data_IF_910022548201
#
_entry.id   IF_910022548201
#
_cell.length_a   1.000
_cell.length_b   1.000
_cell.length_c   1.000
_cell.angle_alpha   90.00
_cell.angle_beta   90.00
_cell.angle_gamma   90.00
#
_symmetry.space_group_name_H-M   'P 1'
#
loop_
_entity.id
_entity.type
_entity.pdbx_description
1 polymer ?
#
# COMPACT_ATOMS: atom_id res chain seq x y z
N UNK A 1 -29.74 12.29 -2.58
CA UNK A 1 -27.99 12.19 -2.11
C UNK A 1 -27.61 11.81 -0.96
N UNK A 2 -27.82 12.54 0.08
CA UNK A 2 -27.55 12.57 1.71
C UNK A 2 -27.56 10.68 1.87
N UNK A 3 -28.73 9.81 2.12
CA UNK A 3 -28.69 8.90 2.25
C UNK A 3 -27.61 8.14 1.57
N UNK A 4 -26.84 8.69 0.17
CA UNK A 4 -25.48 7.75 -0.34
C UNK A 4 -24.65 8.23 0.58
N UNK A 5 -24.56 9.28 0.85
CA UNK A 5 -23.17 9.58 1.84
C UNK A 5 -23.07 9.11 2.97
N UNK A 6 -24.54 8.54 3.77
CA UNK A 6 -24.80 8.17 4.88
C UNK A 6 -24.48 6.82 4.82
N UNK A 7 -24.64 5.76 3.54
CA UNK A 7 -24.43 4.51 3.56
C UNK A 7 -22.93 4.51 3.69
N UNK A 8 -22.37 5.18 2.49
CA UNK A 8 -21.10 5.01 2.41
C UNK A 8 -19.93 5.21 3.37
N UNK A 9 -20.37 6.48 4.51
CA UNK A 9 -19.51 6.68 6.04
C UNK A 9 -20.17 5.11 7.04
N UNK A 10 -21.27 5.13 6.56
CA UNK A 10 -21.10 3.58 7.45
C UNK A 10 -20.46 2.63 7.41
N UNK A 11 -20.09 2.45 5.72
CA UNK A 11 -19.35 1.58 5.04
C UNK A 11 -18.06 2.04 5.61
N UNK A 12 -17.25 2.78 5.57
CA UNK A 12 -16.26 3.62 5.92
C UNK A 12 -15.96 3.04 7.68
N UNK A 13 -16.44 3.20 8.15
CA UNK A 13 -16.71 2.60 9.87
C UNK A 13 -16.47 1.24 9.71
N UNK A 14 -17.20 0.07 9.25
CA UNK A 14 -16.40 -1.33 8.76
C UNK A 14 -15.07 -1.50 8.78
N UNK A 15 -14.36 -0.99 8.15
CA UNK A 15 -12.63 -1.29 7.82
C UNK A 15 -11.98 -1.24 8.97
N UNK A 16 -11.65 0.25 9.56
CA UNK A 16 -11.15 0.11 11.11
C UNK A 16 -11.35 -1.13 11.93
N UNK A 17 -12.91 -1.35 12.26
CA UNK A 17 -13.56 -2.30 12.90
C UNK A 17 -12.89 -3.43 12.51
N UNK A 18 -12.76 -3.85 11.10
CA UNK A 18 -12.84 -4.98 10.47
C UNK A 18 -10.74 -5.45 10.72
N UNK A 19 -10.25 -4.08 10.48
CA UNK A 19 -8.88 -4.21 10.71
C UNK A 19 -8.61 -4.45 12.40
N UNK A 20 -8.91 -4.11 13.06
CA UNK A 20 -8.65 -3.92 14.85
C UNK A 20 -8.81 -5.77 15.39
N UNK A 21 -10.19 -6.21 14.50
CA UNK A 21 -10.48 -7.56 15.04
C UNK A 21 -9.36 -8.75 14.06
N UNK A 22 -9.03 -8.43 12.76
CA UNK A 22 -8.96 -9.76 11.92
C UNK A 22 -7.33 -9.01 11.34
N UNK A 23 -6.63 -7.80 11.50
CA UNK A 23 -5.52 -7.74 11.08
C UNK A 23 -4.16 -7.60 12.03
N UNK A 24 -4.61 -6.91 13.15
CA UNK A 24 -4.33 -6.58 14.13
C UNK A 24 -2.88 -7.11 14.84
N UNK A 25 -3.36 -8.27 14.73
CA UNK A 25 -3.27 -9.24 15.92
C UNK A 25 -1.98 -10.00 15.31
N UNK A 26 -2.15 -9.98 13.95
CA UNK A 26 -0.73 -11.12 13.09
C UNK A 26 0.24 -9.42 12.16
N UNK A 27 -0.57 -8.49 11.91
CA UNK A 27 0.34 -7.70 11.21
C UNK A 27 0.05 -5.91 12.05
N UNK A 28 1.26 -5.94 12.43
CA UNK A 28 1.38 -4.02 12.80
C UNK A 28 1.24 -3.37 11.69
N UNK A 29 0.82 -3.07 10.91
CA UNK A 29 0.32 -2.08 9.80
C UNK A 29 0.25 -0.58 10.17
N UNK A 30 0.27 0.37 10.75
CA UNK A 30 -0.10 1.40 11.04
C UNK A 30 -1.09 2.38 9.99
N UNK A 31 0.13 2.35 8.97
CA UNK A 31 -0.53 3.21 7.96
C UNK A 31 -1.66 2.52 7.23
N UNK A 32 -1.89 1.72 7.46
CA UNK A 32 -3.47 0.55 6.89
C UNK A 32 -4.67 1.38 7.87
N UNK A 33 -4.55 1.78 9.09
CA UNK A 33 -5.49 2.07 9.95
C UNK A 33 -5.46 3.62 9.83
N UNK A 34 -4.17 4.43 9.47
CA UNK A 34 -4.57 6.03 9.31
C UNK A 34 -5.19 5.66 8.00
N UNK A 35 -4.93 5.19 6.86
CA UNK A 35 -5.61 5.19 6.10
C UNK A 35 -7.29 5.03 6.10
N UNK A 36 -7.83 4.05 6.98
CA UNK A 36 -9.15 3.77 6.86
C UNK A 36 -9.90 4.78 7.82
N UNK A 37 -8.69 5.31 8.75
CA UNK A 37 -9.32 6.37 9.56
C UNK A 37 -9.54 7.97 8.51
N UNK A 38 -8.73 8.05 7.93
CA UNK A 38 -8.41 9.06 6.84
C UNK A 38 -9.93 9.28 6.15
N UNK A 39 -10.22 7.74 5.87
CA UNK A 39 -11.49 7.72 4.60
C UNK A 39 -12.22 7.80 5.06
N UNK A 40 -12.18 7.16 6.57
CA UNK A 40 -13.69 7.91 7.49
C UNK A 40 -13.99 9.38 8.03
N UNK A 41 -12.99 9.93 7.90
CA UNK A 41 -13.00 11.73 8.09
C UNK A 41 -13.30 12.09 6.58
N UNK A 42 -12.50 11.82 5.65
CA UNK A 42 -12.95 11.96 4.29
C UNK A 42 -15.27 11.97 4.24
N UNK A 43 -15.44 10.83 4.51
CA UNK A 43 -16.59 10.32 4.21
C UNK A 43 -17.58 11.35 5.33
N UNK A 44 -17.08 11.18 6.51
CA UNK A 44 -17.71 12.19 7.46
C UNK A 44 -17.67 13.53 7.05
N UNK A 45 -16.85 14.11 6.57
CA UNK A 45 -17.19 15.83 5.94
C UNK A 45 -18.15 15.96 4.91
N UNK A 46 -17.74 14.99 4.30
CA UNK A 46 -18.75 14.47 2.80
C UNK A 46 -20.40 14.12 3.00
N UNK A 47 -20.68 13.61 3.93
CA UNK A 47 -21.99 13.67 4.81
C UNK A 47 -22.25 14.75 5.87
N UNK A 48 -21.68 15.19 6.81
CA UNK A 48 -21.55 16.89 6.95
C UNK A 48 -22.07 18.22 6.39
N UNK A 49 -21.52 17.94 4.85
CA UNK A 49 -21.76 18.63 4.18
C UNK A 49 -22.83 18.58 3.18
N UNK A 50 -23.24 17.57 3.26
CA UNK A 50 -24.83 17.58 2.44
C UNK A 50 -25.62 17.52 3.28
N UNK A 51 -25.63 17.77 4.93
CA UNK A 51 -26.74 18.16 5.80
C UNK A 51 -26.27 19.68 5.64
N UNK A 52 -25.40 20.41 5.35
CA UNK A 52 -25.56 21.69 5.83
C UNK A 52 -26.75 22.72 5.47
N UNK A 53 -26.65 23.69 6.04
CA UNK A 53 -27.84 24.25 5.88
C UNK A 53 -26.99 26.15 5.98
N UNK A 54 -25.90 26.26 6.46
CA UNK A 54 -25.19 27.40 6.32
C UNK A 54 -23.81 27.25 5.57
N UNK A 55 -23.41 28.32 4.92
CA UNK A 55 -22.29 28.50 4.50
C UNK A 55 -21.16 28.34 5.00
N UNK A 56 -20.90 28.66 6.17
CA UNK A 56 -19.77 28.47 7.79
C UNK A 56 -19.97 26.72 7.80
N UNK A 57 -20.82 26.50 8.16
CA UNK A 57 -20.98 24.60 8.73
C UNK A 57 -20.64 24.53 7.08
N UNK A 58 -21.00 24.75 6.46
CA UNK A 58 -20.54 23.78 5.03
C UNK A 58 -19.16 23.68 4.73
N UNK A 59 -18.29 25.30 5.02
CA UNK A 59 -16.79 25.44 5.17
C UNK A 59 -16.38 24.54 5.95
N UNK A 60 -16.85 24.17 7.24
CA UNK A 60 -16.27 23.38 8.16
C UNK A 60 -16.32 21.87 7.59
N UNK A 61 -17.78 21.49 7.63
CA UNK A 61 -17.26 20.08 7.03
C UNK A 61 -16.26 19.69 5.57
N UNK A 62 -16.21 20.81 4.73
CA UNK A 62 -15.21 20.72 3.70
C UNK A 62 -13.69 20.80 4.09
N UNK A 63 -13.69 21.51 5.26
CA UNK A 63 -12.76 21.03 6.08
C UNK A 63 -11.79 19.89 6.92
N UNK A 64 -13.30 19.30 7.24
CA UNK A 64 -13.13 18.17 7.92
C UNK A 64 -12.87 16.96 6.86
N UNK A 65 -13.14 16.73 5.49
CA UNK A 65 -13.17 16.64 4.46
C UNK A 65 -11.78 16.42 3.81
N UNK A 66 -11.49 17.45 3.84
CA UNK A 66 -9.58 17.76 3.56
C UNK A 66 -8.75 17.17 4.43
N UNK A 67 -9.09 17.67 5.54
CA UNK A 67 -8.02 16.75 6.96
C UNK A 67 -8.23 15.20 6.56
N UNK A 68 -9.01 14.60 6.13
CA UNK A 68 -8.68 13.34 5.71
C UNK A 68 -8.05 12.76 4.87
N UNK A 69 -8.57 13.55 3.71
CA UNK A 69 -8.19 13.90 2.36
C UNK A 69 -6.48 13.72 1.68
N UNK A 70 -5.79 14.82 2.58
CA UNK A 70 -4.62 14.63 2.42
C UNK A 70 -3.33 13.90 3.08
N UNK A 71 -4.22 12.87 3.92
CA UNK A 71 -3.29 11.86 4.49
C UNK A 71 -3.76 10.63 3.08
N UNK A 72 -4.28 10.28 2.75
CA UNK A 72 -4.90 9.54 2.00
C UNK A 72 -3.21 9.05 0.97
N UNK A 73 -3.32 9.56 -0.30
CA UNK A 73 -2.50 9.86 -0.92
C UNK A 73 -1.04 8.94 -0.45
N UNK A 74 -0.34 9.67 1.18
CA UNK A 74 0.33 9.39 1.70
C UNK A 74 0.30 8.07 2.52
N UNK A 75 -0.81 7.94 2.66
CA UNK A 75 -0.71 6.39 3.59
C UNK A 75 -0.66 5.38 2.19
N UNK A 76 -1.28 5.73 1.03
CA UNK A 76 -1.28 4.84 0.38
C UNK A 76 -0.06 4.17 -0.29
N UNK A 77 0.84 5.35 -0.45
CA UNK A 77 2.14 5.53 -1.13
C UNK A 77 3.58 4.96 0.40
N UNK A 78 3.12 4.74 1.72
CA UNK A 78 3.72 4.20 2.43
C UNK A 78 3.77 2.61 2.36
N UNK A 79 1.83 2.03 2.30
CA UNK A 79 1.82 0.66 2.15
C UNK A 79 2.12 0.11 0.74
N UNK A 80 1.66 0.83 -0.08
CA UNK A 80 2.55 0.35 -1.51
C UNK A 80 3.95 0.56 -1.51
N UNK A 81 4.66 1.01 -1.20
CA UNK A 81 6.22 0.96 -0.98
C UNK A 81 6.57 -0.04 -0.02
N UNK A 82 5.86 -0.31 1.08
CA UNK A 82 5.92 -1.67 1.60
C UNK A 82 5.81 -2.81 1.11
N UNK A 83 4.77 -2.68 0.74
CA UNK A 83 3.92 -3.98 -0.44
C UNK A 83 5.02 -4.39 -1.54
N UNK A 84 5.38 -3.35 -1.82
CA UNK A 84 7.25 -3.54 -3.10
C UNK A 84 8.01 -3.51 -2.29
N UNK A 85 8.58 -3.44 -1.36
CA UNK A 85 9.94 -3.77 -0.72
C UNK A 85 10.36 -3.00 0.02
N UNK A 86 10.31 -1.43 -0.40
CA UNK A 86 11.03 -0.48 -0.45
C UNK A 86 10.71 -0.23 1.46
N UNK A 87 11.97 0.39 1.97
CA UNK A 87 11.74 0.53 3.58
C UNK A 87 12.44 2.36 3.40
N UNK A 88 12.26 3.56 3.98
CA UNK A 88 12.59 4.83 4.32
C UNK A 88 12.69 5.00 5.72
N UNK A 89 14.19 5.87 5.70
CA UNK A 89 14.62 6.35 7.15
C UNK A 89 13.26 7.02 7.45
N UNK A 90 13.29 6.62 9.08
CA UNK A 90 12.03 7.85 10.02
C UNK A 90 11.74 9.11 8.80
N UNK A 91 12.71 10.54 9.19
CA UNK A 91 12.52 11.70 8.56
C UNK A 91 11.88 11.64 7.10
N UNK A 92 11.91 10.85 6.05
CA UNK A 92 11.15 10.91 5.04
C UNK A 92 9.71 10.58 5.79
N UNK A 93 9.38 9.91 6.62
CA UNK A 93 8.03 9.90 6.86
C UNK A 93 7.61 10.69 7.77
N UNK A 94 8.41 11.69 8.48
CA UNK A 94 8.09 12.88 8.79
C UNK A 94 7.67 14.14 8.40
N UNK A 95 8.92 14.29 6.94
CA UNK A 95 8.87 15.24 6.22
C UNK A 95 7.14 15.25 5.38
N UNK A 96 7.21 13.58 4.80
CA UNK A 96 6.30 13.27 4.19
C UNK A 96 4.31 14.11 4.73
N UNK A 97 4.63 13.45 6.35
CA UNK A 97 3.59 14.12 6.96
C UNK A 97 3.76 15.68 7.16
N UNK A 98 4.72 15.91 7.27
CA UNK A 98 5.14 17.74 7.02
C UNK A 98 4.11 18.44 6.12
N UNK A 99 4.64 17.74 4.74
CA UNK A 99 3.84 18.25 3.72
C UNK A 99 2.17 17.98 3.34
N UNK A 100 1.67 16.67 4.04
CA UNK A 100 0.39 16.73 4.31
C UNK A 100 -0.16 18.08 5.05
N UNK A 101 0.23 18.08 6.40
CA UNK A 101 -0.10 19.36 7.38
C UNK A 101 0.49 20.34 7.15
N UNK A 102 1.52 20.55 5.91
CA UNK A 102 1.63 22.03 4.91
C UNK A 102 0.22 22.39 3.98
N UNK A 103 -0.02 21.10 3.20
CA UNK A 103 -1.30 21.34 2.29
C UNK A 103 -2.64 21.43 2.74
N UNK A 104 -2.18 20.54 4.53
CA UNK A 104 -4.10 21.07 5.05
C UNK A 104 -3.83 22.85 5.86
N UNK A 105 -2.75 22.72 6.39
CA UNK A 105 -2.95 24.63 6.72
C UNK A 105 -3.14 25.38 5.46
N UNK A 106 -2.43 25.35 4.29
CA UNK A 106 -3.15 26.05 3.02
C UNK A 106 -4.96 25.93 2.67
N UNK A 107 -5.76 24.52 3.05
CA UNK A 107 -7.03 24.42 3.17
C UNK A 107 -7.49 25.28 4.83
N UNK A 108 -6.92 25.15 5.60
CA UNK A 108 -7.60 26.26 6.41
C UNK A 108 -7.93 27.76 6.52
N UNK A 109 -7.07 28.06 5.48
CA UNK A 109 -7.62 29.49 4.85
C UNK A 109 -8.87 29.70 4.49
N UNK A 110 -9.36 28.79 3.87
CA UNK A 110 -11.03 29.06 3.30
C UNK A 110 -11.76 29.70 4.18
N UNK A 111 -12.30 30.85 3.96
CA UNK A 111 -13.82 31.63 4.82
C UNK A 111 -12.75 32.77 5.50
N UNK A 112 -11.80 32.75 5.58
CA UNK A 112 -10.68 33.37 6.36
C UNK A 112 -9.83 34.44 5.04
N UNK A 113 -9.34 33.51 4.47
CA UNK A 113 -8.20 34.50 3.37
C UNK A 113 -8.78 33.77 1.84
N UNK A 114 -8.71 34.72 0.59
CA UNK A 114 -9.34 33.90 -0.53
C UNK A 114 -8.07 33.64 -1.34
N UNK A 115 -7.20 32.84 -0.48
CA UNK A 115 -6.12 32.45 -0.94
C UNK A 115 -5.96 30.91 -1.97
N UNK A 116 -7.36 29.95 -0.91
CA UNK A 116 -7.79 28.81 -1.53
C UNK A 116 -8.97 28.71 -2.42
N UNK A 117 -9.90 29.34 -2.02
CA UNK A 117 -10.84 29.97 -2.17
C UNK A 117 -11.51 31.48 -2.28
N UNK A 118 -11.75 32.06 -3.62
CA UNK A 118 -11.99 33.38 -3.71
C UNK A 118 -13.38 33.72 -3.59
N UNK A 119 -14.35 32.52 -3.29
CA UNK A 119 -16.03 32.76 -2.86
C UNK A 119 -16.46 31.33 -2.83
N UNK A 120 -17.13 31.09 -2.34
CA UNK A 120 -17.92 29.96 -1.87
C UNK A 120 -19.46 30.32 -1.71
N UNK A 121 -20.73 29.41 -2.72
CA UNK A 121 -22.03 29.55 -2.21
C UNK A 121 -22.46 28.23 -1.79
N UNK A 122 -23.80 28.57 -1.00
CA UNK A 122 -23.97 26.79 -0.71
C UNK A 122 -25.15 26.88 -1.36
N UNK A 123 -25.42 25.73 -2.33
CA UNK A 123 -26.55 25.36 -2.98
C UNK A 123 -27.27 24.12 -2.64
N UNK A 124 -28.35 24.14 -2.37
CA UNK A 124 -29.09 22.66 -2.88
C UNK A 124 -29.60 21.71 -3.75
N UNK A 125 -28.78 20.69 -3.85
CA UNK A 125 -28.95 20.02 -5.52
C UNK A 125 -29.25 18.42 -4.71
N UNK A 126 -30.41 17.59 -5.64
CA UNK A 126 -30.89 16.45 -5.24
C UNK A 126 -31.23 16.15 -3.72
N UNK A 127 -31.69 16.49 -2.76
CA UNK A 127 -31.52 16.46 -1.47
C UNK A 127 -30.59 16.63 -1.24
N UNK A 128 -29.32 17.38 -0.87
CA UNK A 128 -28.09 17.41 -0.89
C UNK A 128 -27.64 18.87 -0.68
N UNK A 129 -27.21 19.46 0.11
CA UNK A 129 -26.34 20.53 0.03
C UNK A 129 -24.60 20.47 -0.77
N UNK A 130 -24.16 21.43 -1.39
CA UNK A 130 -23.62 21.49 -2.24
C UNK A 130 -22.03 22.78 -2.13
N UNK A 131 -21.39 23.18 -1.87
CA UNK A 131 -20.22 23.99 -1.90
C UNK A 131 -20.16 24.31 -3.71
N UNK A 132 -20.33 25.27 -3.86
CA UNK A 132 -19.90 26.23 -5.79
C UNK A 132 -18.71 26.29 -4.92
N UNK A 133 -17.84 26.05 -5.49
CA UNK A 133 -16.40 26.98 -5.05
C UNK A 133 -15.45 27.63 -6.50
N UNK A 134 -15.28 28.90 -6.05
CA UNK A 134 -13.83 29.69 -7.00
C UNK A 134 -12.98 29.77 -6.45
N UNK A 135 -12.27 28.88 -7.40
CA UNK A 135 -11.12 28.74 -6.79
C UNK A 135 -9.89 29.55 -6.60
N UNK A 136 -8.88 29.89 -5.36
CA UNK A 136 -7.81 30.87 -5.25
C UNK A 136 -6.66 30.51 -6.01
N UNK A 137 -5.74 31.25 -5.75
CA UNK A 137 -4.38 30.71 -6.64
C UNK A 137 -3.19 29.86 -5.79
N UNK A 138 -3.58 29.48 -4.62
CA UNK A 138 -3.38 28.08 -3.58
C UNK A 138 -3.63 26.98 -3.96
N UNK A 139 -5.17 26.98 -4.78
CA UNK A 139 -5.63 25.56 -4.82
C UNK A 139 -5.23 24.96 -6.07
N UNK A 140 -4.54 25.13 -6.77
CA UNK A 140 -3.40 24.04 -7.71
C UNK A 140 -2.71 23.46 -7.31
N UNK A 141 -2.20 23.86 -5.87
CA UNK A 141 -1.43 22.99 -5.12
C UNK A 141 -1.80 21.72 -4.79
N UNK A 142 -3.23 21.71 -4.28
CA UNK A 142 -3.64 20.42 -3.97
C UNK A 142 -3.57 19.33 -4.74
N UNK A 143 -3.65 19.71 -6.73
CA UNK A 143 -3.51 19.53 -8.02
C UNK A 143 -1.66 18.77 -7.66
N UNK A 144 -1.26 19.26 -7.91
CA UNK A 144 0.59 19.55 -7.26
C UNK A 144 0.99 17.92 -6.41
N UNK A 145 0.26 18.57 -4.92
CA UNK A 145 0.14 17.48 -4.36
C UNK A 145 -0.05 16.05 -4.67
N UNK A 146 -1.24 15.47 -4.74
CA UNK A 146 -2.00 13.98 -5.68
C UNK A 146 -0.98 14.01 -6.80
N UNK A 147 -0.53 14.44 -7.71
CA UNK A 147 0.07 14.25 -8.95
C UNK A 147 1.15 13.86 -8.68
N UNK A 148 2.17 14.33 -7.78
CA UNK A 148 3.36 14.09 -6.78
C UNK A 148 3.27 12.47 -6.24
N UNK A 149 1.92 12.45 -5.82
CA UNK A 149 1.95 11.17 -5.21
C UNK A 149 1.61 9.85 -6.15
N UNK A 150 0.96 9.92 -7.20
CA UNK A 150 0.48 9.41 -8.32
C UNK A 150 2.31 9.33 -8.88
N UNK A 151 2.79 10.06 -9.04
CA UNK A 151 4.02 10.09 -10.10
C UNK A 151 4.66 9.02 -8.90
N UNK A 152 5.04 9.23 -8.13
CA UNK A 152 5.72 8.26 -6.85
C UNK A 152 5.05 7.08 -6.44
N UNK A 153 4.04 7.21 -6.75
CA UNK A 153 3.67 5.29 -6.77
C UNK A 153 4.09 4.67 -7.50
N UNK A 154 3.96 5.52 -8.71
CA UNK A 154 3.97 5.01 -10.31
C UNK A 154 5.66 3.92 -10.25
N UNK A 155 6.33 5.32 -9.84
CA UNK A 155 7.75 4.95 -10.23
C UNK A 155 8.18 4.11 -9.13
N UNK A 156 7.39 3.34 -7.90
CA UNK A 156 8.08 2.96 -6.77
C UNK A 156 7.47 0.93 -7.40
N UNK A 157 6.26 1.12 -8.16
CA UNK A 157 5.71 -0.02 -8.51
C UNK A 157 6.43 -0.15 -10.04
N UNK A 158 6.54 0.43 -10.71
CA UNK A 158 7.65 0.28 -11.58
C UNK A 158 9.01 -0.31 -11.43
N UNK A 159 9.91 0.06 -10.29
CA UNK A 159 11.20 -0.34 -9.91
C UNK A 159 11.06 -1.41 -9.18
N UNK A 160 9.66 -2.13 -8.55
CA UNK A 160 9.88 -3.29 -8.06
C UNK A 160 9.16 -3.73 -8.95
N UNK A 161 8.52 -3.98 -10.10
CA UNK A 161 8.73 -4.81 -11.37
C UNK A 161 9.27 -4.72 -12.24
N UNK A 162 10.54 -3.98 -12.59
CA UNK A 162 11.86 -4.35 -13.11
C UNK A 162 12.67 -5.19 -12.02
N UNK A 163 12.54 -5.22 -10.63
CA UNK A 163 13.67 -5.67 -9.98
C UNK A 163 13.35 -7.25 -9.78
N UNK A 164 12.14 -7.60 -9.74
CA UNK A 164 11.39 -8.67 -9.04
C UNK A 164 11.22 -10.10 -10.11
N UNK A 165 11.52 -10.75 -9.43
CA UNK A 165 11.57 -11.92 -9.92
C UNK A 165 11.04 -13.00 -8.92
N UNK A 166 9.55 -13.56 -9.05
CA UNK A 166 8.60 -14.28 -8.42
C UNK A 166 7.24 -13.52 -7.60
N UNK A 167 6.62 -13.70 -6.60
CA UNK A 167 5.50 -13.73 -5.62
C UNK A 167 5.06 -12.25 -5.55
N UNK A 168 6.05 -11.34 -5.12
CA UNK A 168 6.04 -9.44 -5.14
C UNK A 168 5.62 -9.17 -6.49
N UNK A 169 5.87 -9.75 -7.94
CA UNK A 169 5.46 -9.39 -9.35
C UNK A 169 4.06 -9.45 -9.19
N UNK A 170 2.92 -10.43 -8.15
CA UNK A 170 2.00 -9.83 -8.33
C UNK A 170 0.78 -9.02 -7.86
N UNK A 171 1.90 -8.66 -6.41
CA UNK A 171 1.29 -7.34 -5.43
C UNK A 171 1.72 -6.61 -6.29
N UNK A 172 2.73 -6.50 -6.88
CA UNK A 172 3.37 -4.94 -7.23
C UNK A 172 1.86 -4.89 -8.61
N UNK A 173 1.84 -6.03 -9.43
CA UNK A 173 1.04 -5.87 -10.55
C UNK A 173 -0.54 -5.35 -9.98
N UNK A 174 -1.33 -5.86 -9.09
CA UNK A 174 -2.29 -6.28 -8.30
C UNK A 174 -2.73 -3.93 -7.39
N UNK A 175 -1.03 -3.80 -7.18
CA UNK A 175 -1.28 -2.56 -6.60
C UNK A 175 -1.35 -1.52 -7.66
N UNK A 176 -0.55 -1.63 -9.16
CA UNK A 176 -0.72 -0.88 -9.83
C UNK A 176 -2.20 -0.43 -10.30
N UNK A 177 -2.61 -1.71 -10.56
CA UNK A 177 -4.27 -1.48 -11.08
C UNK A 177 -5.06 -0.94 -9.59
N UNK A 178 -4.66 -0.75 -8.67
CA UNK A 178 -5.15 -0.07 -7.70
C UNK A 178 -5.36 1.70 -7.56
N UNK A 179 -3.69 2.02 -8.32
CA UNK A 179 -3.40 2.85 -8.59
C UNK A 179 -3.86 3.67 -9.77
N UNK A 180 -3.77 2.96 -10.88
CA UNK A 180 -4.70 3.20 -12.38
C UNK A 180 -5.77 3.72 -12.15
N UNK A 181 -6.48 2.78 -11.38
CA UNK A 181 -7.77 2.63 -10.85
C UNK A 181 -8.45 4.05 -9.84
N UNK A 182 -7.61 4.27 -9.12
CA UNK A 182 -7.86 5.74 -8.49
C UNK A 182 -7.47 7.25 -9.61
N UNK A 183 -6.55 7.15 -10.24
CA UNK A 183 -5.66 8.10 -11.64
C UNK A 183 -7.12 7.74 -12.55
N UNK A 184 -7.80 6.89 -12.77
CA UNK A 184 -9.35 7.05 -13.59
C UNK A 184 -10.46 7.81 -13.26
N UNK A 185 -10.32 7.46 -11.79
CA UNK A 185 -11.74 7.92 -11.06
C UNK A 185 -11.28 9.42 -10.77
N UNK A 186 -10.24 9.51 -10.77
CA UNK A 186 -10.05 11.04 -10.18
C UNK A 186 -10.02 12.28 -11.58
N UNK A 187 -9.52 11.49 -12.95
CA UNK A 187 -9.53 12.15 -14.12
C UNK A 187 -11.63 12.02 -14.33
N UNK A 188 -12.14 11.18 -14.38
CA UNK A 188 -13.68 11.03 -14.99
C UNK A 188 -14.47 12.10 -14.07
N UNK A 189 -13.90 12.09 -13.16
CA UNK A 189 -14.07 13.31 -11.88
C UNK A 189 -14.06 14.52 -12.11
N UNK A 190 -12.53 14.89 -12.61
CA UNK A 190 -12.22 16.10 -13.20
C UNK A 190 -13.12 16.73 -14.92
N UNK A 191 -13.62 15.25 -15.50
CA UNK A 191 -14.05 15.93 -16.64
C UNK A 191 -15.11 15.96 -16.92
N UNK A 192 -16.01 15.13 -15.74
CA UNK A 192 -17.84 14.79 -15.74
C UNK A 192 -18.27 16.08 -14.47
N UNK A 193 -18.70 16.72 -14.75
CA UNK A 193 -19.80 17.73 -13.54
C UNK A 193 -20.37 16.59 -12.81
N UNK A 194 -20.25 16.24 -11.92
CA UNK A 194 -21.47 15.39 -11.04
C UNK A 194 -21.56 16.09 -9.92
N UNK A 195 -23.03 15.88 -9.18
CA UNK A 195 -23.94 15.85 -8.00
C UNK A 195 -22.87 15.33 -6.89
N UNK A 196 -22.27 14.16 -7.05
CA UNK A 196 -21.77 13.48 -6.13
C UNK A 196 -20.26 13.27 -5.88
N UNK A 197 -19.56 12.74 -5.25
CA UNK A 197 -18.10 12.67 -5.16
C UNK A 197 -17.76 11.19 -5.05
N UNK A 198 -17.34 10.65 -6.54
CA UNK A 198 -17.14 9.45 -6.44
C UNK A 198 -15.71 8.82 -5.76
N UNK A 199 -14.56 10.01 -5.70
CA UNK A 199 -13.29 9.74 -5.45
C UNK A 199 -13.60 9.09 -4.13
N UNK A 200 -14.89 9.38 -2.85
CA UNK A 200 -14.95 8.52 -2.21
C UNK A 200 -15.13 6.70 -2.29
N UNK A 201 -15.67 6.84 -3.08
CA UNK A 201 -16.21 5.17 -3.08
C UNK A 201 -14.78 4.87 -3.88
N UNK A 202 -14.03 5.66 -4.99
CA UNK A 202 -12.71 5.13 -5.03
C UNK A 202 -12.11 5.06 -4.24
N UNK A 203 -11.92 5.72 -3.13
CA UNK A 203 -11.16 5.43 -1.60
C UNK A 203 -11.52 3.96 -1.10
N UNK A 204 -12.77 3.89 -0.87
CA UNK A 204 -13.70 2.80 -0.06
C UNK A 204 -13.30 1.35 -0.91
N UNK A 205 -13.11 1.61 -2.13
CA UNK A 205 -12.70 0.26 -2.83
C UNK A 205 -11.46 0.12 -2.90
N UNK A 206 -10.90 0.63 -2.79
CA UNK A 206 -9.25 0.39 -2.25
C UNK A 206 -8.97 0.43 -1.10
N UNK A 207 -9.56 0.43 -0.17
CA UNK A 207 -9.55 0.08 1.08
C UNK A 207 -9.33 -1.45 1.28
N UNK A 208 -10.60 -1.62 0.76
CA UNK A 208 -11.24 -3.42 0.23
C UNK A 208 -10.12 -3.98 0.06
N UNK A 209 -9.81 -3.57 -1.16
CA UNK A 209 -8.65 -4.24 -1.67
C UNK A 209 -7.66 -4.61 -0.80
N UNK A 210 -6.87 -3.06 -0.10
CA UNK A 210 -5.99 -3.61 1.07
C UNK A 210 -6.36 -4.90 1.80
N UNK A 211 -7.67 -4.50 2.25
CA UNK A 211 -7.57 -5.25 3.30
C UNK A 211 -7.63 -6.91 2.99
N UNK A 212 -8.42 -7.20 1.89
CA UNK A 212 -8.01 -8.34 1.07
C UNK A 212 -6.44 -8.72 0.85
N UNK A 213 -5.80 -8.26 0.22
CA UNK A 213 -4.26 -7.95 0.85
C UNK A 213 -3.47 -8.49 1.80
N UNK A 214 -4.26 -7.69 2.70
CA UNK A 214 -3.30 -8.07 3.98
C UNK A 214 -4.20 -9.42 4.93
N UNK A 215 -5.21 -9.72 4.37
CA UNK A 215 -5.88 -11.02 5.03
C UNK A 215 -5.48 -12.17 4.30
N UNK A 216 -5.48 -11.72 2.78
CA UNK A 216 -4.27 -13.06 2.49
C UNK A 216 -2.97 -13.67 2.70
N UNK A 217 -2.46 -12.49 2.89
CA UNK A 217 -1.01 -12.19 3.68
C UNK A 217 -0.94 -13.01 4.94
N UNK A 218 -2.29 -12.83 5.63
CA UNK A 218 -2.48 -13.49 7.16
C UNK A 218 -2.32 -15.14 6.37
N UNK A 219 -3.28 -15.45 6.16
CA UNK A 219 -3.53 -16.72 5.78
C UNK A 219 -2.33 -17.75 5.30
N UNK A 220 -1.58 -17.00 4.26
CA UNK A 220 -0.07 -17.14 3.64
C UNK A 220 0.89 -17.58 4.87
N UNK A 221 0.79 -16.59 6.06
CA UNK A 221 1.61 -16.53 6.87
C UNK A 221 1.42 -17.68 7.93
N UNK A 222 0.21 -18.15 8.41
CA UNK A 222 -0.37 -18.90 9.14
C UNK A 222 -0.56 -20.08 8.78
N UNK A 223 -0.40 -20.48 7.10
CA UNK A 223 -0.19 -21.81 6.48
C UNK A 223 1.58 -22.54 6.46
N UNK A 224 2.53 -20.87 6.25
CA UNK A 224 3.93 -21.32 6.68
C UNK A 224 4.86 -21.06 7.68
N UNK A 225 3.80 -20.32 8.99
CA UNK A 225 4.34 -20.20 9.81
C UNK A 225 6.01 -19.06 10.38
N UNK A 226 5.59 -18.18 9.04
CA UNK A 226 6.81 -17.57 8.61
C UNK A 226 6.02 -15.82 8.67
N UNK A 227 7.05 -14.79 9.63
CA UNK A 227 6.27 -13.54 9.95
C UNK A 227 6.13 -13.08 8.57
N UNK A 228 4.67 -12.02 8.01
CA UNK A 228 4.74 -11.12 7.13
C UNK A 228 5.83 -10.25 6.86
N UNK A 229 6.02 -9.55 7.55
CA UNK A 229 7.00 -8.53 7.48
C UNK A 229 8.33 -9.14 6.83
N UNK A 230 8.72 -10.42 6.96
CA UNK A 230 9.40 -10.79 6.80
C UNK A 230 9.80 -11.61 5.39
N UNK A 231 8.44 -11.78 4.87
CA UNK A 231 8.02 -12.69 3.55
C UNK A 231 8.22 -10.97 2.44
N UNK A 232 7.92 -10.00 2.82
CA UNK A 232 8.09 -9.03 1.94
C UNK A 232 9.87 -7.88 1.59
N UNK A 233 10.04 -8.18 2.92
CA UNK A 233 11.25 -8.03 2.81
C UNK A 233 12.28 -9.29 2.29
N UNK A 234 11.73 -10.44 2.41
CA UNK A 234 12.93 -11.03 2.06
C UNK A 234 13.13 -11.66 0.63
N UNK A 235 11.73 -11.37 -0.05
CA UNK A 235 11.41 -11.90 -1.26
C UNK A 235 12.16 -10.33 -2.44
N UNK A 236 12.04 -9.18 -1.31
CA UNK A 236 13.30 -8.65 -2.05
C UNK A 236 14.51 -8.33 -1.98
N UNK A 237 15.04 -9.38 -1.20
CA UNK A 237 16.46 -9.70 -1.26
C UNK A 237 16.58 -10.30 -2.42
N UNK A 238 18.35 -10.41 -2.73
CA UNK A 238 18.55 -10.95 -3.70
C UNK A 238 19.10 -12.47 -3.38
N UNK A 239 19.29 -13.81 -3.96
CA UNK A 239 19.64 -14.70 -3.74
C UNK A 239 21.08 -14.85 -2.68
N UNK A 240 21.64 -13.83 -3.01
CA UNK A 240 23.26 -13.53 -1.87
C UNK A 240 22.72 -13.34 -1.10
N UNK A 241 21.78 -12.22 -0.53
CA UNK A 241 21.42 -11.56 0.72
C UNK A 241 20.94 -12.47 1.21
N UNK A 242 20.19 -13.91 1.07
CA UNK A 242 19.67 -15.06 1.43
C UNK A 242 20.62 -15.72 1.68
N UNK A 243 21.20 -15.92 1.10
CA UNK A 243 22.62 -17.06 1.58
C UNK A 243 23.08 -16.89 2.72
N UNK A 244 22.99 -15.53 2.63
CA UNK A 244 23.98 -15.14 4.10
C UNK A 244 23.12 -15.39 5.75
N UNK A 245 22.01 -15.00 5.21
CA UNK A 245 21.14 -15.42 6.31
C UNK A 245 20.82 -16.75 6.61
N UNK A 246 20.93 -17.88 5.53
CA UNK A 246 20.77 -19.23 5.67
C UNK A 246 22.00 -19.94 6.28
N UNK A 247 23.47 -19.43 5.66
CA UNK A 247 24.21 -19.76 6.32
C UNK A 247 25.05 -19.12 8.25
N UNK A 248 24.51 -18.24 8.33
CA UNK A 248 24.43 -18.07 9.74
C UNK A 248 23.71 -19.29 10.58
N UNK A 249 22.64 -19.81 10.47
CA UNK A 249 21.27 -20.70 10.49
C UNK A 249 22.13 -22.04 10.37
N UNK A 250 22.90 -22.27 9.75
CA UNK A 250 23.43 -23.68 10.00
C UNK A 250 23.70 -24.29 11.01
N UNK A 251 23.40 -25.46 11.52
CA UNK A 251 23.60 -26.41 12.18
C UNK A 251 25.09 -26.40 12.63
N UNK A 252 25.33 -26.17 13.95
CA UNK A 252 27.26 -26.32 13.92
C UNK A 252 28.10 -27.42 13.55
N UNK A 253 28.59 -27.17 12.89
CA UNK A 253 29.57 -28.20 12.19
C UNK A 253 29.40 -28.44 10.52
N UNK A 254 28.12 -27.94 10.20
CA UNK A 254 27.57 -28.07 8.92
C UNK A 254 28.52 -27.00 7.96
N UNK A 255 29.24 -27.61 6.87
CA UNK A 255 29.88 -27.06 5.91
C UNK A 255 29.51 -27.51 4.61
N UNK A 256 29.16 -26.06 3.58
CA UNK A 256 28.57 -26.45 2.83
C UNK A 256 29.51 -26.08 1.43
N UNK A 257 30.04 -27.06 0.54
CA UNK A 257 30.99 -26.92 -0.86
C UNK A 257 30.57 -25.37 -1.34
N UNK A 258 31.17 -24.91 -2.20
CA UNK A 258 31.27 -24.03 -3.26
C UNK A 258 30.18 -24.41 -4.03
N UNK A 259 30.02 -25.47 -4.38
CA UNK A 259 28.95 -25.67 -5.56
C UNK A 259 27.44 -25.76 -4.82
N UNK A 260 27.38 -26.28 -3.68
CA UNK A 260 26.22 -26.32 -2.61
C UNK A 260 25.25 -24.71 -2.51
N UNK A 261 26.88 -23.84 -2.29
CA UNK A 261 26.22 -22.66 -2.02
C UNK A 261 26.09 -22.31 -3.17
N UNK A 262 26.30 -22.22 -4.42
CA UNK A 262 25.74 -21.99 -5.67
C UNK A 262 24.65 -21.86 -5.75
N UNK A 263 24.31 -23.76 -5.47
CA UNK A 263 23.06 -24.01 -6.17
C UNK A 263 21.98 -23.71 -4.92
N UNK A 264 22.21 -23.34 -3.60
CA UNK A 264 21.63 -22.41 -2.47
C UNK A 264 20.88 -21.59 -2.94
N UNK A 265 22.02 -20.87 -3.60
CA UNK A 265 21.55 -19.29 -3.91
C UNK A 265 20.42 -19.38 -5.38
N UNK A 266 20.96 -20.22 -5.74
CA UNK A 266 19.70 -20.43 -6.96
C UNK A 266 18.68 -20.75 -6.44
N UNK A 267 18.38 -21.78 -5.76
CA UNK A 267 17.11 -22.13 -5.01
C UNK A 267 16.25 -21.05 -4.24
N UNK A 268 17.47 -20.15 -3.39
CA UNK A 268 16.73 -19.25 -2.96
C UNK A 268 15.99 -17.84 -3.63
N UNK A 269 16.64 -17.96 -4.91
CA UNK A 269 16.63 -17.06 -6.03
C UNK A 269 14.94 -17.25 -6.89
N UNK A 270 14.50 -18.69 -6.06
CA UNK A 270 13.69 -19.16 -6.46
C UNK A 270 13.59 -20.01 -7.91
N UNK A 271 14.43 -20.00 -8.61
CA UNK A 271 15.02 -21.05 -9.87
C UNK A 271 14.48 -22.55 -9.97
N UNK A 272 13.75 -23.05 -10.93
CA UNK A 272 12.93 -24.23 -11.13
C UNK A 272 14.48 -25.03 -11.44
N UNK A 273 14.86 -26.32 -10.78
CA UNK A 273 15.83 -27.00 -11.15
C UNK A 273 16.36 -27.43 -12.48
N UNK A 274 15.54 -26.99 -13.66
CA UNK A 274 16.27 -26.56 -15.28
C UNK A 274 16.60 -25.52 -15.65
N UNK A 275 16.40 -24.04 -14.73
CA UNK A 275 16.94 -22.80 -14.71
C UNK A 275 18.14 -23.27 -14.09
N UNK A 276 18.27 -23.95 -13.04
CA UNK A 276 19.78 -24.10 -12.18
C UNK A 276 20.62 -25.30 -12.85
N UNK A 277 20.30 -26.09 -13.63
CA UNK A 277 20.62 -26.90 -14.67
C UNK A 277 21.69 -26.12 -15.71
N UNK A 278 20.81 -25.35 -16.08
CA UNK A 278 20.93 -24.08 -17.52
C UNK A 278 22.06 -23.36 -16.91
N UNK A 279 21.99 -22.20 -15.53
CA UNK A 279 22.63 -21.18 -15.06
C UNK A 279 23.91 -22.16 -14.66
N UNK A 280 24.29 -23.32 -14.07
CA UNK A 280 25.47 -23.87 -13.72
C UNK A 280 26.18 -24.84 -14.66
N UNK A 281 25.65 -24.87 -15.87
CA UNK A 281 26.00 -25.31 -17.26
C UNK A 281 25.86 -27.30 -16.70
N UNK A 282 25.37 -27.45 -16.20
CA UNK A 282 25.08 -28.65 -15.59
C UNK A 282 23.92 -29.49 -15.91
N UNK A 283 23.86 -30.79 -15.55
CA UNK A 283 22.68 -31.97 -15.86
C UNK A 283 21.61 -31.66 -14.57
N UNK A 284 20.48 -31.59 -15.17
CA UNK A 284 18.90 -31.54 -14.19
C UNK A 284 19.23 -32.37 -13.46
N UNK A 285 19.77 -33.65 -13.73
CA UNK A 285 20.26 -35.08 -12.51
C UNK A 285 21.18 -34.52 -11.53
N UNK A 286 22.31 -33.69 -11.88
CA UNK A 286 23.02 -33.49 -10.79
C UNK A 286 22.81 -32.54 -9.82
N UNK A 287 22.25 -31.06 -10.62
CA UNK A 287 21.28 -30.52 -9.33
C UNK A 287 20.50 -31.19 -8.35
N UNK A 288 19.76 -32.00 -9.36
CA UNK A 288 18.68 -32.81 -8.20
C UNK A 288 19.72 -33.72 -6.81
N UNK A 289 20.68 -34.51 -7.29
CA UNK A 289 22.04 -34.77 -6.43
C UNK A 289 22.60 -34.08 -5.39
N UNK A 290 22.85 -32.54 -6.23
CA UNK A 290 23.14 -30.92 -5.20
C UNK A 290 21.98 -31.26 -4.10
N UNK A 291 20.84 -30.43 -4.87
CA UNK A 291 19.95 -30.66 -3.57
C UNK A 291 19.85 -31.75 -2.58
N UNK A 292 19.71 -33.01 -2.84
CA UNK A 292 19.44 -34.03 -1.99
C UNK A 292 20.52 -33.98 -1.28
N UNK A 293 21.54 -33.80 -1.17
CA UNK A 293 22.84 -33.94 -0.19
C UNK A 293 22.88 -32.25 0.02
N UNK A 294 22.16 -31.41 -0.05
CA UNK A 294 21.77 -30.31 0.51
C UNK A 294 20.66 -29.76 1.77
N UNK A 295 19.27 -31.19 1.42
CA UNK A 295 18.57 -31.16 2.13
C UNK A 295 19.08 -31.95 3.36
N UNK A 296 19.87 -32.97 3.08
CA UNK A 296 20.12 -33.93 3.94
C UNK A 296 21.32 -33.16 5.03
N UNK A 297 22.47 -32.00 5.00
CA UNK A 297 23.09 -31.09 5.54
C UNK A 297 21.93 -31.05 6.39
N UNK A 298 21.94 -29.75 5.52
CA UNK A 298 20.74 -28.90 6.50
C UNK A 298 19.48 -29.76 7.38
N UNK A 299 19.18 -30.46 7.22
CA UNK A 299 18.16 -31.78 7.88
C UNK A 299 17.31 -30.76 7.83
N UNK A 300 16.70 -30.62 6.68
CA UNK A 300 15.39 -30.44 5.60
C UNK A 300 14.54 -31.06 4.91
N UNK A 301 13.26 -31.69 4.70
CA UNK A 301 12.73 -32.74 4.32
C UNK A 301 12.39 -32.11 2.86
N UNK A 302 12.89 -30.76 2.54
CA UNK A 302 12.93 -29.93 0.83
C UNK A 302 12.86 -28.65 0.56
N UNK A 303 12.55 -28.59 -0.41
CA UNK A 303 12.60 -27.30 -1.11
C UNK A 303 11.82 -25.97 -0.34
N UNK A 304 10.30 -26.05 0.00
CA UNK A 304 9.63 -25.20 0.91
C UNK A 304 10.49 -25.18 2.44
N UNK A 305 10.86 -26.09 3.02
CA UNK A 305 11.31 -25.81 4.15
C UNK A 305 12.74 -25.42 4.25
N UNK A 306 13.42 -25.33 3.17
CA UNK A 306 14.81 -24.80 2.72
C UNK A 306 14.51 -23.71 2.56
N UNK A 307 13.54 -23.02 2.05
CA UNK A 307 13.29 -21.91 1.67
C UNK A 307 12.77 -20.87 3.03
N UNK A 308 11.66 -21.41 3.74
CA UNK A 308 11.48 -21.73 5.30
C UNK A 308 13.13 -21.15 6.00
N UNK A 309 13.92 -21.19 6.29
CA UNK A 309 14.84 -21.09 7.05
C UNK A 309 15.45 -19.58 6.70
N UNK A 310 15.34 -19.43 5.41
CA UNK A 310 15.60 -17.73 5.04
C UNK A 310 14.73 -16.67 5.30
N UNK A 311 13.54 -17.23 5.72
CA UNK A 311 12.52 -16.37 5.92
C UNK A 311 12.13 -16.29 7.49
N UNK A 312 12.87 -16.94 8.60
CA UNK A 312 13.04 -17.25 9.86
C UNK A 312 13.92 -15.96 10.59
N UNK A 313 13.44 -15.12 10.93
CA UNK A 313 14.53 -13.98 11.88
C UNK A 313 13.93 -13.93 13.09
#
# INVERSE_FOLDING_TARGET
MTIAYSVIFAFSLLLPIAYYLFVRKTQKEPWLLVLYLSVCVVNLGYLLLSLSKTVEFALFANKVAYFGQVFVPLCMFMIISRLCGFTYKKWVKYALIGAAMLMFAMVLTTGHLDWYYKSVELIQADGAAKLIKKYGFLHPTNLIYVLAYFVALLAVIGTSLKKNKGGSHKVAGLMLAVVIGNIGMWIVEKLVTWNFEFLSVSYLMSEFVFFFVYWMLQDYIRISDVPPASIVVVDSLSGAEKLQTVLEKLPEGVVLTSKEKEVLELVLDSKSRKEIAAALHVSENTVKTHLTHLYEKMNVSGREELLAMAYQQ
#
